data_IF_223513297301
#
_entry.id   IF_223513297301
#
_cell.length_a   1.000
_cell.length_b   1.000
_cell.length_c   1.000
_cell.angle_alpha   90.00
_cell.angle_beta   90.00
_cell.angle_gamma   90.00
#
_symmetry.space_group_name_H-M   'P 1'
#
loop_
_entity.id
_entity.type
_entity.pdbx_description
1 polymer ?
#
# COMPACT_ATOMS: atom_id res chain seq x y z
N UNK A 1 10.82 -30.94 -2.50
CA UNK A 1 10.95 -29.80 -1.86
C UNK A 1 12.03 -29.29 -2.68
N UNK A 2 12.75 -29.63 -3.71
CA UNK A 2 14.00 -28.96 -4.22
C UNK A 2 13.36 -28.23 -5.57
N UNK A 3 12.24 -28.30 -6.08
CA UNK A 3 11.47 -27.17 -7.25
C UNK A 3 11.02 -25.75 -6.77
N UNK A 4 10.64 -25.61 -5.28
CA UNK A 4 10.18 -24.64 -5.06
C UNK A 4 11.43 -23.90 -4.84
N UNK A 5 12.71 -24.15 -4.27
CA UNK A 5 13.84 -23.20 -3.82
C UNK A 5 14.21 -22.95 -5.10
N UNK A 6 14.39 -23.84 -6.31
CA UNK A 6 14.94 -23.20 -7.69
C UNK A 6 13.69 -22.25 -8.17
N UNK A 7 12.58 -21.92 -7.96
CA UNK A 7 11.71 -21.01 -8.27
C UNK A 7 11.76 -20.03 -7.76
N UNK A 8 12.28 -20.02 -6.49
CA UNK A 8 12.36 -19.04 -5.53
C UNK A 8 13.61 -18.48 -6.48
N UNK A 9 15.17 -19.05 -6.06
CA UNK A 9 16.23 -18.15 -6.90
C UNK A 9 16.57 -18.31 -8.06
N UNK A 10 15.74 -18.68 -9.19
CA UNK A 10 15.40 -17.80 -10.21
C UNK A 10 14.25 -16.07 -10.54
N UNK A 11 13.76 -16.53 -9.79
CA UNK A 11 12.70 -15.50 -8.85
C UNK A 11 13.74 -14.10 -8.52
N UNK A 12 14.68 -14.36 -7.37
CA UNK A 12 15.06 -13.83 -7.07
C UNK A 12 16.56 -12.98 -7.98
N UNK A 13 16.76 -13.87 -8.89
CA UNK A 13 18.06 -13.39 -9.69
C UNK A 13 17.17 -12.61 -10.92
N UNK A 14 15.99 -12.99 -10.73
CA UNK A 14 14.99 -12.23 -12.05
C UNK A 14 14.81 -10.83 -11.30
N UNK A 15 14.65 -10.75 -10.56
CA UNK A 15 14.42 -9.32 -9.81
C UNK A 15 15.81 -8.30 -9.76
N UNK A 16 17.02 -9.13 -8.86
CA UNK A 16 18.17 -8.00 -9.22
C UNK A 16 18.99 -8.14 -10.11
N UNK A 17 18.73 -9.33 -11.36
CA UNK A 17 19.04 -8.26 -12.75
C UNK A 17 17.75 -7.74 -13.84
N UNK A 18 16.90 -7.35 -12.85
CA UNK A 18 15.76 -6.27 -13.67
C UNK A 18 15.94 -4.82 -12.57
N UNK A 19 16.74 -5.14 -11.81
CA UNK A 19 17.39 -3.47 -11.00
C UNK A 19 18.42 -2.78 -11.83
N UNK A 20 18.70 -3.53 -13.19
CA UNK A 20 19.94 -2.37 -13.88
C UNK A 20 19.62 -1.31 -14.89
N UNK A 21 18.63 -0.88 -14.63
CA UNK A 21 18.39 0.12 -15.20
C UNK A 21 17.41 1.24 -14.46
N UNK A 22 17.54 1.66 -13.67
CA UNK A 22 16.46 2.31 -12.82
C UNK A 22 16.29 3.69 -13.96
N UNK A 23 14.71 3.58 -14.11
CA UNK A 23 14.32 4.92 -15.12
C UNK A 23 13.89 5.92 -14.01
N UNK A 24 14.94 6.61 -13.61
CA UNK A 24 15.60 8.23 -12.42
C UNK A 24 14.33 8.86 -12.92
N UNK A 25 13.71 9.06 -14.00
CA UNK A 25 12.62 10.08 -14.03
C UNK A 25 11.28 9.30 -13.53
N UNK A 26 10.80 8.02 -13.83
CA UNK A 26 10.08 7.47 -13.41
C UNK A 26 9.50 7.73 -11.65
N UNK A 27 10.91 7.17 -11.13
CA UNK A 27 11.17 7.38 -9.76
C UNK A 27 11.01 8.50 -9.23
N UNK A 28 11.55 9.94 -10.11
CA UNK A 28 11.06 10.94 -9.32
C UNK A 28 9.95 11.54 -9.29
N UNK A 29 8.89 10.95 -10.85
CA UNK A 29 7.47 11.80 -10.49
C UNK A 29 6.67 10.80 -9.40
N UNK A 30 7.07 9.20 -8.94
CA UNK A 30 6.47 8.80 -8.20
C UNK A 30 6.69 9.28 -6.81
N UNK A 31 7.69 9.90 -6.57
CA UNK A 31 7.93 10.67 -5.46
C UNK A 31 7.72 11.81 -5.14
N UNK A 32 7.34 12.52 -6.51
CA UNK A 32 6.36 14.08 -6.73
C UNK A 32 4.89 13.65 -6.18
N UNK A 33 4.36 12.48 -6.97
CA UNK A 33 2.85 12.26 -6.54
C UNK A 33 2.71 12.07 -5.17
N UNK A 34 3.55 10.97 -4.30
CA UNK A 34 3.63 10.76 -3.42
C UNK A 34 3.68 11.87 -2.15
N UNK A 35 4.13 12.32 -2.68
CA UNK A 35 4.51 13.72 -1.85
C UNK A 35 3.42 14.57 -1.80
N UNK A 36 3.02 14.85 -2.87
CA UNK A 36 1.70 15.72 -3.01
C UNK A 36 0.55 15.19 -2.47
N UNK A 37 0.54 13.98 -2.75
CA UNK A 37 -0.55 13.21 -2.06
C UNK A 37 -0.63 13.49 -0.10
N UNK A 38 0.36 13.46 0.07
CA UNK A 38 0.84 13.52 1.60
C UNK A 38 0.99 15.06 1.90
N UNK A 39 0.79 15.96 1.37
CA UNK A 39 0.28 17.51 1.28
C UNK A 39 -0.96 17.62 1.48
N UNK A 40 -1.43 17.19 0.53
CA UNK A 40 -3.08 16.95 0.25
C UNK A 40 -3.26 16.42 1.78
N UNK A 41 -2.87 15.37 2.32
CA UNK A 41 -3.16 14.54 3.58
C UNK A 41 -3.01 15.48 4.78
N UNK A 42 -2.14 16.09 4.81
CA UNK A 42 -1.08 16.91 5.70
C UNK A 42 -2.30 17.84 6.25
N UNK A 43 -3.01 18.92 4.69
CA UNK A 43 -3.67 20.02 4.91
C UNK A 43 -5.09 19.31 5.48
N UNK A 44 -5.38 18.24 5.56
CA UNK A 44 -6.59 17.35 5.77
C UNK A 44 -6.03 17.11 7.35
N UNK A 45 -4.85 16.96 7.79
CA UNK A 45 -4.59 16.77 9.39
C UNK A 45 -6.11 17.16 10.20
N UNK A 46 -6.39 17.98 10.43
CA UNK A 46 -7.44 18.37 11.22
C UNK A 46 -8.93 17.67 11.18
N UNK A 47 -9.00 16.38 10.05
CA UNK A 47 -10.02 15.96 10.08
C UNK A 47 -9.23 14.26 9.65
N UNK A 48 -8.36 14.31 9.96
CA UNK A 48 -7.15 12.72 9.60
C UNK A 48 -6.18 12.27 11.02
N UNK A 49 -6.63 10.85 11.72
CA UNK A 49 -5.45 11.06 12.76
C UNK A 49 -4.30 10.58 12.45
N UNK A 50 -3.58 11.33 13.34
CA UNK A 50 -2.29 10.93 13.14
C UNK A 50 -1.58 9.42 12.59
N UNK A 51 -3.16 8.15 13.40
CA UNK A 51 -2.58 6.89 13.28
C UNK A 51 -2.82 6.74 11.71
N UNK A 52 -3.73 7.28 10.92
CA UNK A 52 -4.06 7.20 9.80
C UNK A 52 -2.99 7.68 8.51
N UNK A 53 -2.27 8.89 8.90
CA UNK A 53 -1.45 9.77 8.18
C UNK A 53 0.00 8.39 7.94
N UNK A 54 -0.09 7.95 9.33
CA UNK A 54 1.34 7.69 9.30
C UNK A 54 1.57 6.11 8.39
N UNK A 55 -0.02 5.09 8.39
CA UNK A 55 -0.11 4.22 7.52
C UNK A 55 -0.40 4.48 5.92
N UNK A 56 -0.67 5.71 5.39
CA UNK A 56 -0.47 6.25 4.46
C UNK A 56 0.94 6.84 3.89
N UNK A 57 1.79 6.80 4.56
CA UNK A 57 2.85 7.35 4.13
C UNK A 57 3.83 6.27 4.35
N UNK A 58 3.26 5.02 4.98
CA UNK A 58 4.21 3.86 4.97
C UNK A 58 3.68 3.29 3.92
N UNK A 59 2.59 3.28 3.28
CA UNK A 59 1.80 2.30 1.93
C UNK A 59 2.90 3.36 1.03
N UNK A 60 3.05 4.44 0.71
CA UNK A 60 3.29 5.45 -0.26
C UNK A 60 4.75 5.33 -0.38
N UNK A 61 5.04 5.31 0.61
CA UNK A 61 7.16 4.74 0.58
C UNK A 61 7.18 3.17 0.13
N UNK A 62 6.26 2.04 0.22
CA UNK A 62 6.20 0.14 0.00
C UNK A 62 6.08 0.69 -1.53
N UNK A 63 5.24 1.46 -2.04
CA UNK A 63 4.74 2.14 -3.27
C UNK A 63 5.92 2.11 -4.51
N UNK A 64 6.09 3.36 -3.35
CA UNK A 64 7.28 4.16 -4.85
C UNK A 64 8.62 3.09 -4.75
N UNK A 65 9.04 2.29 -3.25
CA UNK A 65 10.51 1.98 -3.45
C UNK A 65 9.71 0.06 -4.14
N UNK A 66 8.92 -0.39 -4.31
CA UNK A 66 8.70 -1.43 -5.28
C UNK A 66 8.05 -0.73 -6.53
N UNK A 67 7.16 -0.48 -6.67
CA UNK A 67 5.92 -0.45 -8.59
C UNK A 67 7.25 0.38 -8.89
N UNK A 68 8.06 1.48 -8.71
CA UNK A 68 8.61 2.18 -9.24
C UNK A 68 10.10 1.95 -9.94
N UNK A 69 10.51 0.77 -9.23
CA UNK A 69 11.98 0.00 -9.86
C UNK A 69 11.23 -1.23 -10.98
N UNK A 70 10.07 -1.56 -10.46
CA UNK A 70 9.49 -2.58 -12.03
C UNK A 70 9.61 -1.69 -13.49
N UNK A 71 9.46 -2.29 -14.62
CA UNK A 71 9.41 -1.93 -15.38
C UNK A 71 8.34 -2.10 -16.17
N UNK A 72 7.65 -0.82 -16.35
CA UNK A 72 6.05 -0.27 -17.01
C UNK A 72 5.55 0.74 -17.19
N UNK A 73 4.71 0.99 -17.92
CA UNK A 73 3.89 2.14 -18.11
C UNK A 73 4.11 3.08 -16.66
N UNK A 74 4.67 4.57 -16.78
CA UNK A 74 4.59 5.37 -15.62
C UNK A 74 2.72 5.46 -15.30
N UNK A 75 1.78 5.70 -16.35
CA UNK A 75 0.37 5.83 -15.78
C UNK A 75 -0.14 4.95 -15.40
N UNK A 76 -0.07 3.46 -15.65
CA UNK A 76 -0.30 2.30 -14.81
C UNK A 76 0.04 2.42 -13.45
N UNK A 77 1.18 3.06 -12.97
CA UNK A 77 1.89 2.52 -11.81
C UNK A 77 0.96 3.96 -11.31
N UNK A 78 1.00 5.05 -11.59
CA UNK A 78 0.04 6.31 -11.09
C UNK A 78 -1.50 5.65 -10.65
N UNK A 79 -1.98 5.11 -11.61
CA UNK A 79 -3.09 5.27 -11.19
C UNK A 79 -3.31 3.68 -10.33
N UNK A 80 -2.56 3.03 -10.11
CA UNK A 80 -2.27 2.00 -8.48
C UNK A 80 -1.85 2.67 -7.44
N UNK A 81 -1.48 3.70 -7.70
CA UNK A 81 -1.04 4.58 -6.31
C UNK A 81 -2.18 5.15 -6.15
N UNK A 82 -3.12 5.74 -7.18
CA UNK A 82 -4.09 6.64 -6.80
C UNK A 82 -4.97 5.37 -6.21
N UNK A 83 -4.89 4.53 -6.73
CA UNK A 83 -6.66 3.77 -6.40
C UNK A 83 -6.18 3.12 -5.29
N UNK A 84 -4.54 2.77 -4.69
CA UNK A 84 -4.44 2.51 -3.35
C UNK A 84 -4.98 3.46 -2.42
N UNK A 85 -4.57 4.47 -2.50
CA UNK A 85 -5.06 5.49 -1.96
C UNK A 85 -6.16 5.89 -1.67
N UNK A 86 -6.85 5.62 -2.33
CA UNK A 86 -8.32 5.66 -2.55
C UNK A 86 -8.98 4.48 -1.67
N UNK A 87 -8.64 3.60 -2.04
CA UNK A 87 -8.84 2.09 -1.21
C UNK A 87 -8.52 2.51 0.63
N UNK A 88 -7.45 2.92 0.76
CA UNK A 88 -7.01 3.30 2.13
C UNK A 88 -7.95 4.57 2.67
N UNK A 89 -8.67 5.68 1.99
CA UNK A 89 -9.22 6.28 2.30
C UNK A 89 -10.77 5.90 2.86
N UNK A 90 -10.89 5.21 1.55
CA UNK A 90 -12.36 4.39 2.15
C UNK A 90 -12.39 3.34 3.22
N UNK A 91 -10.87 2.45 3.44
CA UNK A 91 -10.97 1.44 4.30
C UNK A 91 -10.75 2.28 6.03
N UNK A 92 -10.22 3.82 6.02
CA UNK A 92 -10.37 4.12 7.25
C UNK A 92 -12.00 5.42 7.91
N UNK A 93 -12.67 5.23 6.53
CA UNK A 93 -14.03 5.82 6.80
C UNK A 93 -14.85 4.58 7.47
N UNK A 94 -14.93 3.31 6.71
CA UNK A 94 -15.38 2.23 7.33
C UNK A 94 -15.13 2.03 8.58
N UNK A 95 -13.74 2.34 9.08
CA UNK A 95 -13.39 1.78 9.98
C UNK A 95 -13.52 2.72 11.15
N UNK A 96 -13.91 3.71 10.70
CA UNK A 96 -14.29 5.03 11.70
C UNK A 96 -15.26 4.41 11.82
N UNK A 97 -16.73 4.70 11.27
CA UNK A 97 -17.96 4.89 11.19
C UNK A 97 -18.58 3.11 12.37
N UNK A 98 -17.27 2.20 11.71
CA UNK A 98 -17.57 0.96 12.31
C UNK A 98 -17.06 0.87 14.11
N UNK A 99 -16.30 1.56 14.52
CA UNK A 99 -15.88 2.25 15.66
C UNK A 99 -16.91 3.08 16.14
N UNK A 100 -17.55 4.22 15.67
CA UNK A 100 -18.67 4.53 16.09
C UNK A 100 -19.60 3.75 16.83
N UNK A 101 -19.99 3.17 15.94
CA UNK A 101 -21.42 2.43 16.15
C UNK A 101 -20.86 1.21 17.49
N UNK A 102 -19.76 0.81 17.15
CA UNK A 102 -19.62 -0.37 18.38
C UNK A 102 -19.33 0.27 19.74
N UNK A 103 -18.22 1.64 19.51
CA UNK A 103 -18.54 1.82 20.96
C UNK A 103 -19.38 2.35 21.98
N UNK A 104 -20.17 2.27 21.27
CA UNK A 104 -22.18 2.25 21.99
C UNK A 104 -22.36 1.16 22.58
N UNK A 105 -22.15 0.01 21.86
CA UNK A 105 -22.48 -1.12 22.43
C UNK A 105 -21.35 -1.98 23.03
N UNK A 106 -20.13 -1.59 23.60
CA UNK A 106 -18.67 -2.22 23.56
C UNK A 106 -18.59 -2.61 24.81
N UNK A 107 -18.14 -3.88 25.69
CA UNK A 107 -18.33 -4.46 26.44
C UNK A 107 -16.61 -4.60 26.53
N UNK A 108 -15.93 -4.60 27.89
CA UNK A 108 -14.17 -5.19 28.20
C UNK A 108 -14.09 -5.85 27.39
N UNK A 109 -14.44 -6.84 26.70
CA UNK A 109 -13.55 -8.01 26.15
C UNK A 109 -13.71 -7.71 24.35
N UNK A 110 -14.77 -6.73 24.42
CA UNK A 110 -14.15 -5.94 22.85
C UNK A 110 -13.61 -5.09 22.41
N UNK A 111 -13.08 -4.29 23.73
CA UNK A 111 -12.08 -3.52 23.71
C UNK A 111 -10.63 -4.00 23.98
N UNK A 112 -10.65 -5.22 24.32
CA UNK A 112 -8.89 -6.14 24.08
C UNK A 112 -9.07 -6.61 22.93
N UNK A 113 -10.15 -7.52 22.60
CA UNK A 113 -9.96 -7.66 20.83
C UNK A 113 -9.72 -6.65 20.21
N UNK A 114 -10.68 -5.88 19.57
CA UNK A 114 -10.37 -4.53 18.97
C UNK A 114 -8.66 -3.73 18.92
N UNK A 115 -8.22 -3.53 20.00
CA UNK A 115 -6.59 -3.44 20.55
C UNK A 115 -5.84 -4.38 19.64
N UNK A 116 -5.85 -5.53 20.08
CA UNK A 116 -5.27 -6.69 18.66
C UNK A 116 -5.77 -6.61 17.52
N UNK A 117 -7.13 -6.32 16.93
CA UNK A 117 -7.67 -6.89 15.82
C UNK A 117 -7.18 -4.92 14.98
N UNK A 118 -7.20 -4.16 15.48
CA UNK A 118 -6.84 -2.67 14.80
C UNK A 118 -5.62 -2.54 14.13
N UNK A 119 -4.31 -3.20 14.40
CA UNK A 119 -3.40 -3.35 13.71
C UNK A 119 -3.01 -4.38 12.37
N UNK A 120 -4.16 -5.24 13.07
CA UNK A 120 -4.10 -6.59 12.00
C UNK A 120 -4.99 -5.96 10.47
N UNK A 121 -6.14 -5.77 11.19
CA UNK A 121 -6.86 -5.17 10.19
C UNK A 121 -6.62 -3.68 9.33
N UNK A 122 -5.44 -3.54 9.41
CA UNK A 122 -4.52 -2.25 9.48
C UNK A 122 -3.65 -2.47 8.14
N UNK A 123 -2.95 -3.93 8.71
CA UNK A 123 -1.80 -4.34 7.64
C UNK A 123 -2.58 -5.33 6.67
N UNK A 124 -3.73 -5.72 6.93
CA UNK A 124 -4.66 -6.37 6.10
C UNK A 124 -4.82 -5.67 4.67
N UNK A 125 -5.35 -4.56 4.50
CA UNK A 125 -5.58 -3.71 3.31
C UNK A 125 -4.55 -3.27 2.97
N UNK A 126 -3.40 -2.74 3.54
CA UNK A 126 -2.23 -2.64 2.77
C UNK A 126 -1.33 -3.59 2.06
N UNK A 127 -1.40 -4.78 2.63
CA UNK A 127 -0.50 -6.04 2.15
C UNK A 127 -1.59 -6.50 1.03
N UNK A 128 -3.01 -6.53 1.54
CA UNK A 128 -3.63 -6.90 0.08
C UNK A 128 -3.64 -5.80 -1.24
N UNK A 129 -3.76 -4.62 -0.73
CA UNK A 129 -3.64 -3.77 -2.00
C UNK A 129 -2.08 -3.48 -2.49
N UNK A 130 -1.22 -4.22 -1.94
CA UNK A 130 0.07 -3.68 -2.33
C UNK A 130 0.55 -5.76 -3.22
N UNK A 131 -0.34 -6.61 -2.57
CA UNK A 131 -0.55 -7.57 -3.34
C UNK A 131 -1.23 -7.70 -4.81
N UNK A 132 -2.12 -6.90 -5.27
CA UNK A 132 -2.61 -6.76 -5.65
C UNK A 132 -2.20 -6.38 -6.57
N UNK A 133 -1.88 -4.92 -6.58
CA UNK A 133 -0.94 -3.77 -7.36
C UNK A 133 0.17 -4.74 -8.14
N UNK A 134 1.32 -5.51 -7.00
CA UNK A 134 2.22 -6.23 -7.86
C UNK A 134 1.48 -7.56 -8.94
N UNK A 135 0.78 -8.38 -8.19
CA UNK A 135 -0.13 -9.19 -9.22
C UNK A 135 -0.64 -7.94 -10.44
N UNK A 136 -1.56 -7.28 -10.42
CA UNK A 136 -1.86 -6.53 -11.71
C UNK A 136 -0.30 -6.17 -12.89
N UNK A 137 0.35 -5.58 -12.04
CA UNK A 137 1.67 -5.32 -12.90
C UNK A 137 2.65 -6.19 -13.57
N UNK A 138 2.42 -7.50 -12.75
CA UNK A 138 3.15 -8.83 -13.80
C UNK A 138 2.01 -9.23 -14.65
N UNK A 139 0.36 -9.17 -14.52
CA UNK A 139 0.10 -9.93 -15.74
C UNK A 139 0.14 -8.43 -16.92
N UNK A 140 0.23 -7.17 -16.62
CA UNK A 140 0.32 -5.90 -17.44
C UNK A 140 1.00 -6.25 -18.33
N UNK A 141 2.62 -7.31 -18.37
CA UNK A 141 3.75 -7.37 -18.56
C UNK A 141 3.91 -8.79 -19.86
N UNK A 142 3.06 -9.47 -19.56
CA UNK A 142 2.31 -10.49 -20.43
C UNK A 142 1.57 -10.43 -21.32
N UNK A 143 0.86 -9.43 -21.46
CA UNK A 143 0.15 -8.61 -22.31
C UNK A 143 0.98 -7.66 -23.00
#
# INVERSE_FOLDING_TARGET
MLCYRTVGEEFMKRFAERGRTPNYPHMFFGVFTASFLLYVYFTSFRFVELSVLAQMVVFNFIFVFTLFPIQGRLTRKLCLLLLGNFVGFGWNFVFSVFCQNFALCSDMWFKAFYVIAYPLLNSLWIVSVWCVSLSALAGWRKA
#
